data_IF_431932061754
#
_entry.id   IF_431932061754
#
_cell.length_a   1.000
_cell.length_b   1.000
_cell.length_c   1.000
_cell.angle_alpha   90.00
_cell.angle_beta   90.00
_cell.angle_gamma   90.00
#
_symmetry.space_group_name_H-M   'P 1'
#
loop_
_entity.id
_entity.type
_entity.pdbx_description
1 polymer ?
#
# COMPACT_ATOMS: atom_id res chain seq x y z
N UNK A 1 55.66 -44.56 51.97
CA UNK A 1 54.09 -44.04 51.11
C UNK A 1 54.00 -43.03 50.33
N UNK A 2 54.74 -41.90 50.75
CA UNK A 2 54.94 -40.59 49.84
C UNK A 2 55.15 -40.58 48.81
N UNK A 3 56.21 -41.46 48.15
CA UNK A 3 56.68 -41.44 46.39
C UNK A 3 54.91 -42.37 45.65
N UNK A 4 54.62 -43.30 46.52
CA UNK A 4 53.41 -43.64 45.84
C UNK A 4 51.99 -42.56 45.63
N UNK A 5 52.19 -42.01 46.31
CA UNK A 5 50.73 -40.93 46.49
C UNK A 5 51.19 -40.09 45.61
N UNK A 6 52.37 -39.29 45.64
CA UNK A 6 52.74 -38.47 44.39
C UNK A 6 52.72 -38.68 43.05
N UNK A 7 53.02 -40.11 42.93
CA UNK A 7 52.73 -41.02 41.55
C UNK A 7 51.34 -40.71 40.84
N UNK A 8 50.11 -41.48 42.24
CA UNK A 8 49.43 -41.36 41.50
C UNK A 8 48.53 -39.33 41.16
N UNK A 9 48.98 -38.66 41.84
CA UNK A 9 48.84 -37.01 41.97
C UNK A 9 48.98 -36.56 40.22
N UNK A 10 50.07 -37.14 40.07
CA UNK A 10 50.75 -37.35 38.22
C UNK A 10 50.04 -37.77 37.55
N UNK A 11 49.47 -38.87 37.40
CA UNK A 11 48.24 -39.50 36.68
C UNK A 11 47.15 -38.71 36.81
N UNK A 12 46.61 -38.33 37.95
CA UNK A 12 45.43 -37.67 37.96
C UNK A 12 45.08 -36.57 37.14
N UNK A 13 46.48 -35.69 37.15
CA UNK A 13 46.22 -34.70 36.57
C UNK A 13 46.83 -34.70 34.94
N UNK A 14 47.44 -35.80 34.30
CA UNK A 14 47.81 -35.98 33.42
C UNK A 14 45.85 -36.36 33.06
N UNK A 15 45.40 -37.05 32.89
CA UNK A 15 43.63 -37.58 33.20
C UNK A 15 43.05 -36.34 33.45
N UNK A 16 43.04 -35.04 33.88
CA UNK A 16 42.43 -34.20 33.71
C UNK A 16 42.97 -33.18 32.91
N UNK A 17 44.20 -32.89 32.57
CA UNK A 17 44.64 -32.28 31.31
C UNK A 17 44.26 -32.83 29.81
N UNK A 18 44.06 -34.37 29.77
CA UNK A 18 43.87 -34.67 28.53
C UNK A 18 41.98 -34.88 28.56
N UNK A 19 41.21 -34.86 29.37
CA UNK A 19 40.14 -34.75 29.55
C UNK A 19 39.64 -33.24 28.83
N UNK A 20 40.36 -32.63 29.62
CA UNK A 20 39.98 -31.12 29.13
C UNK A 20 41.04 -30.18 28.05
N UNK A 21 41.91 -31.24 27.38
CA UNK A 21 42.48 -30.84 25.98
C UNK A 21 41.02 -31.70 24.96
N UNK A 22 40.50 -32.93 25.07
CA UNK A 22 39.45 -33.53 24.46
C UNK A 22 37.99 -32.76 24.73
N UNK A 23 38.08 -31.76 26.01
CA UNK A 23 36.85 -30.98 25.50
C UNK A 23 37.19 -29.59 24.64
N UNK A 24 37.94 -29.18 24.41
CA UNK A 24 37.88 -27.98 23.94
C UNK A 24 37.72 -28.08 22.11
N UNK A 25 37.61 -29.60 21.72
CA UNK A 25 37.58 -29.63 20.10
C UNK A 25 36.11 -29.52 19.60
N UNK A 26 35.26 -29.29 20.49
CA UNK A 26 33.57 -29.32 20.20
C UNK A 26 32.76 -27.94 20.19
N UNK A 27 34.41 -27.08 19.60
CA UNK A 27 33.17 -25.37 19.27
C UNK A 27 33.05 -25.72 18.01
N UNK A 28 31.58 -25.82 17.77
CA UNK A 28 30.75 -25.55 16.58
C UNK A 28 30.73 -24.14 16.69
N UNK A 29 31.35 -23.65 15.79
CA UNK A 29 31.28 -21.63 14.97
C UNK A 29 30.35 -22.28 14.05
N UNK A 30 28.54 -21.86 14.64
CA UNK A 30 27.67 -22.24 13.78
C UNK A 30 27.64 -20.42 12.54
N UNK A 31 28.02 -20.65 11.84
CA UNK A 31 28.49 -19.85 10.40
C UNK A 31 27.21 -19.67 9.98
N UNK A 32 26.83 -18.27 10.56
CA UNK A 32 25.75 -17.51 10.57
C UNK A 32 26.08 -16.99 9.30
N UNK A 33 25.71 -17.71 8.32
CA UNK A 33 25.75 -17.16 6.73
C UNK A 33 24.39 -16.55 6.78
N UNK A 34 24.92 -15.30 6.88
CA UNK A 34 24.24 -14.57 6.48
C UNK A 34 23.88 -13.68 5.43
N UNK A 35 23.07 -14.71 4.81
CA UNK A 35 22.37 -15.19 2.87
C UNK A 35 22.59 -13.11 2.63
N UNK A 36 23.84 -12.77 1.73
CA UNK A 36 23.83 -11.78 0.92
C UNK A 36 23.05 -11.39 -0.16
N UNK A 37 21.36 -11.53 0.01
CA UNK A 37 20.60 -11.50 -0.87
C UNK A 37 20.40 -10.36 -0.72
N UNK A 38 20.34 -9.84 -2.23
CA UNK A 38 19.59 -8.99 -2.96
C UNK A 38 20.80 -7.54 -2.71
N UNK A 39 20.31 -6.39 -3.04
CA UNK A 39 21.52 -4.97 -2.74
C UNK A 39 20.30 -3.58 -2.13
N UNK A 40 20.59 -3.10 -1.27
CA UNK A 40 20.15 -2.01 -0.27
C UNK A 40 19.08 -1.11 -1.71
N UNK A 41 18.16 -0.43 -1.65
CA UNK A 41 17.62 -0.26 -2.19
C UNK A 41 17.83 1.65 -1.77
N UNK A 42 18.49 2.36 -2.82
CA UNK A 42 17.95 3.97 -2.67
C UNK A 42 16.63 4.54 -2.34
N UNK A 43 16.65 5.74 -1.53
CA UNK A 43 15.59 6.91 -1.61
C UNK A 43 14.69 6.95 -3.08
N UNK A 44 15.59 7.38 -4.27
CA UNK A 44 15.37 7.63 -5.22
C UNK A 44 14.50 5.78 -5.78
N UNK A 45 14.81 5.47 -5.71
CA UNK A 45 14.42 3.85 -5.93
C UNK A 45 13.00 3.95 -5.00
N UNK A 46 13.04 4.13 -4.20
CA UNK A 46 11.97 3.33 -2.74
C UNK A 46 10.56 4.91 -3.31
N UNK A 47 10.88 5.97 -3.48
CA UNK A 47 9.79 6.72 -4.17
C UNK A 47 9.29 6.88 -5.20
N UNK A 48 9.48 5.69 -6.48
CA UNK A 48 8.99 5.18 -7.06
C UNK A 48 7.58 3.82 -6.80
N UNK A 49 7.92 3.44 -5.62
CA UNK A 49 7.23 2.39 -5.34
C UNK A 49 6.47 2.99 -4.26
N UNK A 50 6.73 3.94 -3.33
CA UNK A 50 6.25 4.36 -2.30
C UNK A 50 4.83 5.43 -2.46
N UNK A 51 4.11 5.17 -3.59
CA UNK A 51 2.82 6.02 -4.19
C UNK A 51 1.42 6.27 -3.05
N UNK A 52 1.53 5.25 -2.32
CA UNK A 52 0.32 4.86 -1.26
C UNK A 52 -0.21 5.62 -0.76
N UNK A 53 -1.40 6.65 -1.36
CA UNK A 53 -2.31 7.76 -0.34
C UNK A 53 -3.51 6.95 0.16
N UNK A 54 -2.92 7.32 1.90
CA UNK A 54 -3.72 6.60 2.58
C UNK A 54 -5.03 7.61 2.92
N UNK A 55 -5.94 6.82 4.17
CA UNK A 55 -6.85 7.97 4.41
C UNK A 55 -6.48 8.84 5.55
N UNK A 56 -5.79 8.81 6.14
CA UNK A 56 -4.61 9.51 7.26
C UNK A 56 -3.69 10.12 6.57
N UNK A 57 -3.99 10.07 5.62
CA UNK A 57 -3.17 11.65 4.71
C UNK A 57 -1.98 11.64 4.58
N UNK A 58 -1.30 10.28 4.69
CA UNK A 58 -0.04 10.31 4.22
C UNK A 58 -0.10 9.46 2.75
N UNK A 59 1.32 9.92 2.34
CA UNK A 59 1.65 9.75 0.66
C UNK A 59 0.91 10.11 -0.30
N UNK A 60 0.06 11.63 0.02
CA UNK A 60 -0.18 12.47 -0.92
C UNK A 60 1.01 13.48 -1.55
N UNK A 61 1.21 13.09 -2.93
CA UNK A 61 2.17 14.35 -3.39
C UNK A 61 1.57 15.67 -3.07
N UNK A 62 2.66 17.00 -3.47
CA UNK A 62 2.01 18.09 -3.53
C UNK A 62 1.31 18.57 -5.01
N UNK A 63 -0.07 19.19 -4.63
CA UNK A 63 -0.94 19.50 -6.38
C UNK A 63 -2.21 19.85 -5.68
N UNK A 64 -3.08 20.86 -6.53
CA UNK A 64 -4.32 20.70 -5.91
C UNK A 64 -5.24 20.36 -7.41
N UNK A 65 -6.52 20.37 -7.71
CA UNK A 65 -7.37 20.63 -8.78
C UNK A 65 -9.30 20.52 -8.61
N UNK A 66 -9.47 21.05 -9.29
CA UNK A 66 -11.07 21.27 -9.50
C UNK A 66 -11.73 19.84 -10.49
N UNK A 67 -13.12 20.35 -10.39
CA UNK A 67 -13.27 18.80 -11.25
C UNK A 67 -13.66 19.63 -12.94
N UNK A 68 -13.69 21.35 -12.93
CA UNK A 68 -13.82 22.13 -13.98
C UNK A 68 -12.64 21.36 -15.50
N UNK A 69 -11.18 21.56 -14.48
CA UNK A 69 -9.76 20.86 -14.66
C UNK A 69 -9.91 19.56 -15.20
N UNK A 70 -10.39 18.92 -14.04
CA UNK A 70 -10.37 17.52 -14.17
C UNK A 70 -11.16 16.80 -15.87
N UNK A 71 -12.47 17.28 -15.82
CA UNK A 71 -13.00 17.47 -17.33
C UNK A 71 -11.97 16.95 -18.06
N UNK A 72 -11.24 18.08 -18.82
CA UNK A 72 -10.14 17.94 -19.91
C UNK A 72 -9.48 16.98 -19.64
N UNK A 73 -8.96 16.79 -18.57
CA UNK A 73 -7.95 15.37 -18.81
C UNK A 73 -8.66 14.06 -18.87
N UNK A 74 -10.05 14.33 -17.69
CA UNK A 74 -10.89 12.96 -18.29
C UNK A 74 -11.42 12.59 -19.61
N UNK A 75 -11.37 13.82 -20.32
CA UNK A 75 -12.26 13.26 -21.69
C UNK A 75 -10.82 12.99 -22.36
N UNK A 76 -9.76 13.47 -22.30
CA UNK A 76 -8.66 12.79 -22.82
C UNK A 76 -8.03 11.74 -22.73
N UNK A 77 -7.95 11.23 -21.09
CA UNK A 77 -6.81 9.58 -20.78
C UNK A 77 -8.09 9.02 -20.44
N UNK A 78 -9.32 9.22 -19.81
CA UNK A 78 -10.69 8.41 -19.31
C UNK A 78 -11.49 8.01 -20.18
N UNK A 79 -12.59 8.86 -20.83
CA UNK A 79 -13.90 8.65 -21.77
C UNK A 79 -13.54 7.63 -21.93
N UNK A 80 -12.17 7.44 -22.85
CA UNK A 80 -12.14 5.82 -23.93
C UNK A 80 -12.84 4.56 -23.58
N UNK A 81 -12.60 4.23 -21.80
CA UNK A 81 -12.93 3.18 -21.42
C UNK A 81 -14.05 3.47 -20.42
N UNK A 82 -14.37 4.62 -19.73
CA UNK A 82 -15.15 5.27 -18.68
C UNK A 82 -16.64 5.84 -19.25
N UNK A 83 -16.62 6.69 -20.57
CA UNK A 83 -17.61 7.02 -21.33
C UNK A 83 -17.56 8.30 -20.74
N UNK A 84 -17.97 9.44 -21.47
CA UNK A 84 -17.92 10.68 -20.91
C UNK A 84 -18.37 10.91 -19.53
N UNK A 85 -19.84 10.49 -18.93
CA UNK A 85 -20.43 10.69 -17.90
C UNK A 85 -20.17 9.78 -17.04
N UNK A 86 -18.96 8.98 -17.25
CA UNK A 86 -18.60 7.85 -15.80
C UNK A 86 -19.78 6.64 -15.59
N UNK A 87 -20.71 6.82 -17.02
CA UNK A 87 -21.45 4.99 -17.69
C UNK A 87 -20.94 4.04 -17.92
N UNK A 88 -19.49 4.02 -18.55
CA UNK A 88 -18.47 3.13 -18.75
C UNK A 88 -19.05 2.49 -20.32
N UNK A 89 -18.00 2.02 -20.65
CA UNK A 89 -17.91 1.22 -22.36
C UNK A 89 -18.15 -0.13 -22.63
N UNK A 90 -19.23 -0.93 -23.01
CA UNK A 90 -19.46 -2.31 -22.79
C UNK A 90 -17.81 -3.06 -22.95
N UNK A 91 -18.16 -3.87 -21.39
CA UNK A 91 -17.13 -4.63 -20.65
C UNK A 91 -16.67 -3.71 -20.04
N UNK A 92 -16.20 -2.09 -19.87
CA UNK A 92 -14.96 -1.46 -18.73
C UNK A 92 -16.26 -0.91 -17.34
N UNK A 93 -15.34 -0.61 -16.43
CA UNK A 93 -15.64 -0.34 -15.34
C UNK A 93 -16.61 0.71 -15.56
N UNK A 94 -18.32 1.26 -14.68
CA UNK A 94 -18.71 2.13 -14.58
C UNK A 94 -18.65 2.79 -13.44
N UNK A 95 -18.14 3.95 -13.74
CA UNK A 95 -17.75 5.09 -12.40
C UNK A 95 -18.89 5.34 -11.39
N UNK A 96 -20.23 5.54 -12.16
CA UNK A 96 -21.36 6.27 -11.74
C UNK A 96 -22.26 5.59 -11.36
N UNK A 97 -23.45 6.24 -10.17
CA UNK A 97 -24.28 5.31 -9.92
C UNK A 97 -24.30 3.94 -8.75
N UNK A 98 -25.43 3.22 -9.14
CA UNK A 98 -25.65 2.53 -8.28
C UNK A 98 -26.02 2.35 -6.66
N UNK A 99 -26.54 1.71 -6.04
CA UNK A 99 -27.18 2.01 -4.56
C UNK A 99 -26.77 0.74 -4.21
N UNK A 100 -26.20 0.18 -2.96
CA UNK A 100 -26.09 -0.97 -2.15
C UNK A 100 -26.84 -1.14 -1.43
N UNK A 101 -28.41 -0.85 -1.32
CA UNK A 101 -29.22 -1.04 -0.95
C UNK A 101 -30.70 -1.21 -1.64
N UNK A 102 -30.21 -1.37 -3.37
CA UNK A 102 -30.63 -2.21 -4.04
C UNK A 102 -31.24 -3.74 -3.54
N UNK A 103 -32.59 -3.79 -4.09
CA UNK A 103 -33.23 -4.88 -4.18
C UNK A 103 -32.28 -6.20 -4.61
N UNK A 104 -31.76 -5.77 -5.78
CA UNK A 104 -30.79 -6.90 -7.07
C UNK A 104 -29.83 -6.35 -6.36
N UNK A 105 -28.50 -7.14 -7.57
CA UNK A 105 -27.19 -7.12 -6.84
C UNK A 105 -27.08 -5.76 -7.49
N UNK A 106 -25.92 -5.54 -6.36
CA UNK A 106 -25.71 -4.07 -6.13
C UNK A 106 -24.93 -3.17 -7.55
N UNK A 107 -24.79 -2.17 -7.76
CA UNK A 107 -24.25 -1.63 -8.62
C UNK A 107 -22.78 -1.28 -8.19
N UNK A 108 -21.62 -1.38 -7.91
CA UNK A 108 -20.71 -1.05 -7.17
C UNK A 108 -19.71 0.00 -7.87
N UNK A 109 -19.73 1.15 -7.41
CA UNK A 109 -19.51 2.68 -8.03
C UNK A 109 -18.32 3.45 -6.98
N UNK A 110 -17.65 4.47 -7.74
CA UNK A 110 -17.05 5.26 -6.55
C UNK A 110 -17.97 5.74 -5.82
N UNK A 111 -19.09 6.14 -6.02
CA UNK A 111 -20.21 6.97 -5.00
C UNK A 111 -20.90 5.67 -4.39
N UNK A 112 -21.38 4.87 -4.92
CA UNK A 112 -21.98 3.51 -4.01
C UNK A 112 -21.26 2.68 -3.23
N UNK A 113 -19.97 2.50 -3.68
CA UNK A 113 -19.21 1.84 -2.45
C UNK A 113 -18.40 2.42 -1.57
N UNK A 114 -17.44 3.08 -2.32
CA UNK A 114 -15.85 3.09 -1.80
C UNK A 114 -16.06 3.98 -0.61
N UNK A 115 -15.24 3.57 0.49
CA UNK A 115 -15.64 4.44 1.90
C UNK A 115 -14.69 5.51 2.20
N UNK A 116 -13.46 5.88 1.04
CA UNK A 116 -12.73 6.53 1.03
C UNK A 116 -12.18 7.42 -0.07
N UNK A 117 -12.30 8.66 -0.23
CA UNK A 117 -11.99 9.31 -1.16
C UNK A 117 -10.76 8.81 -1.80
N UNK A 118 -9.68 8.85 -0.44
CA UNK A 118 -8.27 8.76 -0.53
C UNK A 118 -8.10 7.72 -1.45
N UNK A 119 -8.81 6.34 -1.45
CA UNK A 119 -8.74 5.27 -2.13
C UNK A 119 -8.35 5.61 -3.86
N UNK A 120 -9.61 6.33 -4.30
CA UNK A 120 -9.65 6.89 -5.40
C UNK A 120 -8.51 7.67 -6.18
N UNK A 121 -8.26 8.44 -5.66
CA UNK A 121 -6.96 9.32 -5.82
C UNK A 121 -5.72 8.01 -5.92
N UNK A 122 -5.20 6.86 -4.72
CA UNK A 122 -4.29 6.45 -4.91
C UNK A 122 -4.48 5.82 -6.40
N UNK A 123 -5.80 4.55 -5.79
CA UNK A 123 -5.64 4.00 -7.23
C UNK A 123 -5.73 4.60 -8.91
N UNK A 124 -6.23 5.91 -8.83
CA UNK A 124 -6.22 6.79 -9.97
C UNK A 124 -4.20 6.79 -11.03
N UNK A 125 -3.64 7.42 -9.15
CA UNK A 125 -2.19 7.86 -9.35
C UNK A 125 -1.18 6.50 -9.82
N UNK A 126 -1.54 5.12 -9.16
CA UNK A 126 -0.91 3.90 -9.46
C UNK A 126 -1.70 3.27 -10.62
N UNK A 127 -2.39 3.61 -11.30
CA UNK A 127 -2.98 2.33 -11.70
C UNK A 127 -3.85 2.70 -13.06
N UNK A 128 -3.88 4.07 -13.09
CA UNK A 128 -4.55 4.49 -14.12
C UNK A 128 -3.66 5.64 -14.93
N UNK A 129 -4.23 5.93 -16.73
CA UNK A 129 -5.04 5.14 -17.24
C UNK A 129 -4.39 3.59 -17.44
N UNK A 130 -5.15 2.64 -17.64
CA UNK A 130 -5.32 1.38 -17.89
C UNK A 130 -4.07 0.88 -18.87
N UNK A 131 -3.71 1.75 -19.85
CA UNK A 131 -2.73 1.60 -20.95
C UNK A 131 -1.66 2.34 -20.55
N UNK A 132 -1.52 2.94 -19.41
CA UNK A 132 -0.36 3.78 -19.33
C UNK A 132 -0.17 4.53 -17.58
N UNK A 133 -0.19 3.43 -16.81
CA UNK A 133 -0.49 3.75 -14.99
C UNK A 133 0.69 4.42 -15.10
N UNK A 134 0.59 5.28 -13.45
CA UNK A 134 1.84 6.23 -13.29
C UNK A 134 1.64 7.06 -14.04
N UNK A 135 1.43 7.57 -15.58
CA UNK A 135 1.70 8.48 -16.75
C UNK A 135 0.86 10.00 -16.31
N UNK A 136 0.24 10.15 -15.13
CA UNK A 136 -0.24 11.25 -15.01
C UNK A 136 0.40 11.94 -13.98
N UNK A 137 0.43 13.51 -14.01
CA UNK A 137 1.32 14.32 -13.08
C UNK A 137 0.38 14.00 -12.02
N UNK A 138 1.27 14.42 -11.09
CA UNK A 138 0.12 14.50 -9.47
C UNK A 138 -1.03 15.50 -9.30
N UNK A 139 -0.83 16.86 -9.83
CA UNK A 139 -1.69 17.74 -10.13
C UNK A 139 -3.12 17.18 -11.09
N UNK A 140 -2.69 16.66 -12.32
CA UNK A 140 -3.75 15.76 -13.26
C UNK A 140 -4.38 14.44 -12.32
N UNK A 141 -3.70 14.27 -11.47
CA UNK A 141 -4.52 13.29 -10.54
C UNK A 141 -5.17 13.36 -9.73
N UNK A 142 -5.47 14.60 -9.14
CA UNK A 142 -6.05 15.43 -8.20
C UNK A 142 -7.02 15.92 -9.19
N UNK A 143 -6.90 16.45 -10.14
CA UNK A 143 -7.70 16.99 -11.11
C UNK A 143 -9.09 16.15 -11.48
N UNK A 144 -8.48 14.77 -11.85
CA UNK A 144 -9.44 13.42 -12.51
C UNK A 144 -10.31 13.05 -11.39
N UNK A 145 -9.36 12.64 -9.75
CA UNK A 145 -10.08 12.69 -8.97
C UNK A 145 -11.21 13.43 -8.11
N UNK A 146 -10.96 14.92 -8.61
CA UNK A 146 -12.06 16.00 -8.31
C UNK A 146 -13.28 15.96 -9.05
N UNK A 147 -12.72 15.26 -10.23
CA UNK A 147 -14.25 15.38 -11.86
C UNK A 147 -14.90 14.05 -11.64
N UNK A 148 -14.33 12.56 -10.97
CA UNK A 148 -15.24 11.72 -10.67
C UNK A 148 -15.69 11.50 -9.81
N UNK A 149 -15.56 12.76 -8.59
CA UNK A 149 -16.39 12.84 -7.26
C UNK A 149 -17.12 13.90 -7.60
N UNK A 150 -17.58 14.52 -8.41
CA UNK A 150 -18.27 15.30 -9.10
C UNK A 150 -19.47 14.71 -10.21
N UNK A 151 -18.77 14.09 -10.72
CA UNK A 151 -19.86 13.03 -11.71
C UNK A 151 -20.93 12.12 -10.97
N UNK A 152 -20.15 12.03 -9.54
CA UNK A 152 -20.95 10.87 -8.37
C UNK A 152 -21.67 11.83 -7.59
N UNK A 153 -21.55 13.39 -7.23
CA UNK A 153 -22.22 14.55 -6.61
C UNK A 153 -22.14 14.41 -5.55
N UNK A 154 -20.44 14.41 -5.32
CA UNK A 154 -20.30 14.36 -3.98
C UNK A 154 -19.12 15.62 -3.87
N UNK A 155 -18.94 16.24 -4.41
CA UNK A 155 -18.49 17.52 -4.68
C UNK A 155 -19.19 18.45 -5.70
N UNK A 156 -18.86 19.99 -5.77
CA UNK A 156 -19.01 20.66 -6.72
C UNK A 156 -17.74 21.08 -7.47
N UNK A 157 -18.57 21.34 -9.19
CA UNK A 157 -17.38 21.67 -9.96
C UNK A 157 -16.19 22.41 -9.80
N UNK A 158 -16.42 23.29 -8.74
CA UNK A 158 -15.45 24.11 -8.49
C UNK A 158 -14.43 24.20 -7.31
N UNK A 159 -14.92 22.69 -6.56
CA UNK A 159 -14.29 22.92 -5.25
C UNK A 159 -12.85 22.19 -6.02
N UNK A 160 -11.89 22.92 -4.39
CA UNK A 160 -10.80 22.65 -5.22
C UNK A 160 -10.62 21.29 -3.63
N UNK A 161 -9.76 20.06 -4.87
CA UNK A 161 -9.41 18.85 -3.88
C UNK A 161 -8.02 19.10 -4.49
N UNK A 162 -6.90 19.23 -2.93
CA UNK A 162 -5.45 18.53 -2.79
C UNK A 162 -5.80 17.86 -1.58
N UNK A 163 -4.30 17.44 -0.91
CA UNK A 163 -4.64 16.64 0.08
C UNK A 163 -5.79 16.94 1.55
N UNK A 164 -5.44 17.89 1.87
CA UNK A 164 -6.26 18.34 3.07
C UNK A 164 -8.01 17.95 2.77
N UNK A 165 -8.22 18.70 1.79
CA UNK A 165 -9.79 18.71 1.32
C UNK A 165 -10.11 17.13 1.21
N UNK A 166 -9.42 16.38 0.19
CA UNK A 166 -9.71 15.04 -0.13
C UNK A 166 -10.04 14.10 1.07
N UNK A 167 -8.82 14.48 2.44
CA UNK A 167 -9.14 13.31 3.13
C UNK A 167 -10.43 13.54 3.75
N UNK A 168 -10.83 15.44 3.83
CA UNK A 168 -12.05 15.53 4.83
C UNK A 168 -13.50 15.29 4.13
N UNK A 169 -13.39 14.58 2.46
CA UNK A 169 -14.71 14.14 2.05
C UNK A 169 -15.41 12.91 2.88
N UNK A 170 -16.76 13.39 3.14
CA UNK A 170 -17.18 12.03 3.68
C UNK A 170 -17.70 11.29 2.18
N UNK A 171 -17.92 9.88 2.16
CA UNK A 171 -18.19 9.20 1.21
C UNK A 171 -19.45 8.59 0.93
N UNK A 172 -20.34 8.65 0.40
CA UNK A 172 -21.70 8.06 0.95
C UNK A 172 -21.77 6.62 1.61
N UNK A 173 -20.72 5.54 1.44
CA UNK A 173 -20.72 4.29 2.02
C UNK A 173 -19.86 4.45 3.07
N UNK A 174 -18.86 5.45 3.57
CA UNK A 174 -18.06 5.32 4.42
C UNK A 174 -18.38 4.48 5.59
N UNK A 175 -19.53 4.23 6.54
CA UNK A 175 -20.07 3.17 7.26
C UNK A 175 -20.42 1.82 6.57
N UNK A 176 -20.56 2.01 5.37
CA UNK A 176 -20.93 0.39 4.85
C UNK A 176 -19.85 -1.04 5.31
N UNK A 177 -18.77 -0.58 5.81
CA UNK A 177 -18.03 -1.46 5.86
C UNK A 177 -17.77 -2.15 7.54
N UNK A 178 -17.65 -3.28 7.65
CA UNK A 178 -17.38 -3.95 8.61
C UNK A 178 -15.91 -4.48 8.93
N UNK A 179 -15.22 -4.78 9.82
CA UNK A 179 -14.52 -5.37 10.02
C UNK A 179 -14.95 -6.78 10.50
N UNK A 180 -14.71 -7.97 9.70
CA UNK A 180 -15.13 -9.06 9.54
C UNK A 180 -14.58 -9.57 11.57
N UNK A 181 -13.66 -9.28 11.96
CA UNK A 181 -12.98 -9.91 13.38
C UNK A 181 -13.91 -8.85 14.31
N UNK A 182 -15.20 -7.82 14.10
CA UNK A 182 -15.76 -7.26 14.82
C UNK A 182 -17.13 -7.92 14.96
N UNK A 183 -17.14 -8.50 13.63
CA UNK A 183 -18.63 -9.12 13.73
C UNK A 183 -18.41 -11.10 14.14
N UNK A 184 -18.92 -11.41 15.42
CA UNK A 184 -18.86 -12.29 15.81
C UNK A 184 -19.76 -13.24 15.65
#
# INVERSE_FOLDING_TARGET
>A
MEVSLMSMYKRALLFIFSVTLASIGFVSFAQDTVLKLGSPISEEQLSEFDLIAGPDGAGFPSGSGSAAQGKQVFDTRCAACHALTGEGTSGNTVLVGGDMHSEGSPLRTVGSYWPHASTLFDFIRRAMPADAPKSLTSEEVYQVTAYVLYLNGIVDQNTVINRETLIAIEMPNKDGFIDKNQVR
#
